data_IF_366022243199
#
_entry.id   IF_366022243199
#
_cell.length_a   1.000
_cell.length_b   1.000
_cell.length_c   1.000
_cell.angle_alpha   90.00
_cell.angle_beta   90.00
_cell.angle_gamma   90.00
#
_symmetry.space_group_name_H-M   'P 1'
#
loop_
_entity.id
_entity.type
_entity.pdbx_description
1 polymer ?
#
# COMPACT_ATOMS: atom_id res chain seq x y z
N UNK A 1 9.74 -3.65 24.31
CA UNK A 1 8.36 -3.44 23.94
C UNK A 1 8.20 -5.37 22.82
N UNK A 2 6.53 -5.75 23.40
CA UNK A 2 6.38 -6.37 22.48
C UNK A 2 5.28 -5.70 21.22
N UNK A 3 5.68 -5.50 20.16
CA UNK A 3 4.82 -5.05 19.30
C UNK A 3 4.60 -5.65 18.14
N UNK A 4 3.10 -6.66 17.94
CA UNK A 4 2.40 -6.59 16.95
C UNK A 4 1.95 -6.12 16.10
N UNK A 5 2.32 -6.69 14.07
CA UNK A 5 2.47 -6.06 13.34
C UNK A 5 1.34 -6.78 12.33
N UNK A 6 0.53 -6.47 12.08
CA UNK A 6 -0.72 -6.71 10.47
C UNK A 6 0.34 -7.12 9.70
N UNK A 7 1.32 -8.24 8.87
CA UNK A 7 1.53 -8.76 7.81
C UNK A 7 1.06 -9.04 6.77
N UNK A 8 -0.33 -8.97 6.63
CA UNK A 8 -1.30 -10.17 5.68
C UNK A 8 -1.10 -9.54 4.34
N UNK A 9 -1.09 -7.92 4.35
CA UNK A 9 -0.69 -7.44 3.10
C UNK A 9 0.31 -7.85 2.14
N UNK A 10 1.33 -8.33 2.86
CA UNK A 10 2.48 -8.68 2.34
C UNK A 10 2.71 -10.22 1.64
N UNK A 11 0.95 -10.93 2.15
CA UNK A 11 1.31 -12.05 1.16
C UNK A 11 0.80 -12.19 -0.25
N UNK A 12 0.00 -11.34 -0.63
CA UNK A 12 -0.37 -10.92 -1.55
C UNK A 12 0.74 -10.63 -2.75
N UNK A 13 0.29 -10.92 -4.33
CA UNK A 13 1.00 -9.82 -5.56
C UNK A 13 1.80 -8.30 -4.88
N UNK A 14 2.86 -7.80 -5.29
CA UNK A 14 3.64 -6.77 -4.88
C UNK A 14 2.45 -5.24 -5.06
N UNK A 15 1.67 -5.12 -4.09
CA UNK A 15 0.74 -4.18 -3.84
C UNK A 15 1.52 -3.00 -3.33
N UNK A 16 1.02 -1.62 -2.94
CA UNK A 16 1.93 -0.66 -2.89
C UNK A 16 2.08 -0.86 -1.00
N UNK A 17 1.19 -1.11 -0.39
CA UNK A 17 0.70 -1.24 0.69
C UNK A 17 1.77 -2.85 1.42
N UNK A 18 1.71 -3.93 0.84
CA UNK A 18 2.66 -4.83 1.06
C UNK A 18 4.16 -4.54 1.25
N UNK A 19 4.42 -3.76 0.21
CA UNK A 19 5.45 -3.07 0.36
C UNK A 19 5.96 -2.39 1.50
N UNK A 20 4.90 -1.60 1.46
CA UNK A 20 5.13 -0.65 2.99
C UNK A 20 5.43 -1.23 3.84
N UNK A 21 4.67 -2.17 4.19
CA UNK A 21 4.19 -3.39 5.81
C UNK A 21 6.10 -3.93 5.94
N UNK A 22 6.47 -4.30 4.83
CA UNK A 22 7.78 -4.95 4.35
C UNK A 22 9.08 -3.90 4.85
N UNK A 23 9.18 -2.83 4.36
CA UNK A 23 9.78 -1.89 4.56
C UNK A 23 9.54 -1.47 6.23
N UNK A 24 8.40 -0.80 6.87
CA UNK A 24 7.85 -0.68 8.22
C UNK A 24 8.66 -1.70 9.05
N UNK A 25 8.52 -2.85 8.66
CA UNK A 25 9.00 -3.90 9.71
C UNK A 25 10.36 -3.94 9.61
N UNK A 26 10.93 -4.52 8.53
CA UNK A 26 12.54 -4.04 8.16
C UNK A 26 13.00 -2.27 8.93
N UNK A 27 12.79 -1.21 8.62
CA UNK A 27 13.32 -0.36 9.71
C UNK A 27 12.89 0.47 10.81
N UNK A 28 11.61 -0.89 11.84
CA UNK A 28 11.79 -0.69 12.94
C UNK A 28 12.72 -1.96 13.69
N UNK A 29 12.91 -2.98 12.79
CA UNK A 29 13.82 -3.84 13.38
C UNK A 29 15.34 -3.26 13.65
N UNK A 30 15.77 -2.43 12.66
CA UNK A 30 16.92 -1.70 12.73
C UNK A 30 16.77 -0.34 13.92
N UNK A 31 15.53 -0.16 13.71
CA UNK A 31 15.68 1.70 14.84
C UNK A 31 15.16 1.10 16.37
N UNK A 32 14.57 0.13 16.43
CA UNK A 32 14.53 -0.35 17.94
C UNK A 32 15.20 -1.78 18.08
N UNK A 33 15.95 -2.16 18.07
CA UNK A 33 16.57 -3.99 17.98
C UNK A 33 16.26 -4.15 19.70
N UNK A 34 15.91 -3.53 21.20
CA UNK A 34 15.57 -3.66 21.87
C UNK A 34 14.52 -4.42 22.22
N UNK A 35 13.02 -3.69 20.77
CA UNK A 35 11.70 -4.67 21.18
C UNK A 35 11.97 -5.88 19.79
N UNK A 36 10.58 -6.80 20.40
CA UNK A 36 10.29 -7.75 19.95
C UNK A 36 8.71 -7.63 18.85
N UNK A 37 9.28 -7.87 17.66
CA UNK A 37 8.25 -7.46 16.42
C UNK A 37 7.82 -9.23 16.04
N UNK A 38 6.37 -8.66 16.51
CA UNK A 38 5.65 -9.99 16.10
C UNK A 38 4.68 -9.85 14.82
N UNK A 39 5.08 -9.99 13.37
CA UNK A 39 4.51 -10.06 12.33
C UNK A 39 3.31 -11.13 12.10
N UNK A 40 2.34 -10.84 12.48
CA UNK A 40 1.29 -11.72 12.45
C UNK A 40 0.78 -11.24 10.76
N UNK A 41 0.55 -12.43 9.88
CA UNK A 41 0.57 -13.01 8.65
C UNK A 41 -1.20 -14.19 8.56
N UNK A 42 -2.13 -13.61 8.14
CA UNK A 42 -3.64 -14.66 7.92
C UNK A 42 -4.08 -14.21 6.54
N UNK A 43 -3.62 -15.96 5.96
CA UNK A 43 -4.22 -16.42 4.87
C UNK A 43 -4.60 -17.77 4.60
N UNK A 44 -5.43 -17.99 3.97
CA UNK A 44 -5.16 -19.81 4.23
C UNK A 44 -4.82 -20.57 3.06
N UNK A 45 -4.54 -19.83 2.03
CA UNK A 45 -3.88 -20.17 0.68
C UNK A 45 -2.76 -19.68 0.40
N UNK A 46 -2.03 -18.39 1.02
CA UNK A 46 -0.74 -17.81 0.81
C UNK A 46 -0.01 -18.20 2.38
N UNK A 47 0.94 -18.10 1.86
CA UNK A 47 1.94 -18.32 3.26
C UNK A 47 3.52 -17.08 2.84
N UNK A 48 4.02 -16.79 4.04
CA UNK A 48 5.27 -16.16 3.77
C UNK A 48 6.49 -16.97 3.86
N UNK A 49 7.62 -16.53 3.22
CA UNK A 49 8.53 -17.33 2.87
C UNK A 49 9.43 -17.88 4.42
N UNK A 50 9.59 -19.20 5.10
CA UNK A 50 10.34 -19.23 5.78
C UNK A 50 11.59 -18.19 5.93
N UNK A 51 12.26 -17.18 5.49
CA UNK A 51 13.61 -16.49 5.69
C UNK A 51 12.79 -15.45 5.41
N UNK A 52 11.41 -15.41 5.79
CA UNK A 52 11.68 -13.39 5.64
C UNK A 52 12.14 -12.92 7.20
N UNK A 53 12.31 -12.06 6.72
CA UNK A 53 12.95 -11.37 7.89
C UNK A 53 13.73 -11.93 8.93
N UNK A 54 14.61 -13.26 8.54
CA UNK A 54 15.87 -14.10 9.08
C UNK A 54 16.76 -13.07 9.42
N UNK A 55 17.44 -11.98 8.72
CA UNK A 55 18.53 -11.02 9.00
C UNK A 55 18.33 -10.29 10.24
N UNK A 56 16.84 -10.36 10.55
CA UNK A 56 16.53 -9.47 12.44
C UNK A 56 16.28 -10.49 13.42
N UNK A 57 17.01 -10.68 13.94
CA UNK A 57 16.39 -11.76 15.41
C UNK A 57 16.12 -11.00 16.15
N UNK A 58 15.19 -9.62 16.25
CA UNK A 58 14.27 -9.29 17.03
C UNK A 58 12.76 -9.28 15.81
N UNK A 59 12.89 -9.87 15.25
CA UNK A 59 11.56 -10.58 14.27
C UNK A 59 11.01 -11.55 14.19
N UNK A 60 9.83 -12.29 14.45
CA UNK A 60 9.51 -13.01 14.72
C UNK A 60 7.88 -13.21 13.96
N UNK A 61 8.23 -13.92 12.71
CA UNK A 61 6.75 -14.13 11.94
C UNK A 61 6.30 -15.32 12.33
N UNK A 62 4.86 -14.87 12.57
CA UNK A 62 3.77 -15.98 13.11
C UNK A 62 2.61 -15.86 11.83
N UNK A 63 2.38 -17.23 11.24
CA UNK A 63 1.48 -17.44 10.25
C UNK A 63 0.05 -18.57 10.82
N UNK A 64 -1.04 -17.62 10.00
CA UNK A 64 -2.13 -18.33 10.49
C UNK A 64 -3.07 -19.01 9.61
N UNK A 65 -3.41 -20.14 9.26
CA UNK A 65 -4.40 -20.44 7.84
C UNK A 65 -5.00 -20.52 8.75
N UNK A 66 -5.81 -19.27 8.21
CA UNK A 66 -7.19 -18.94 8.78
C UNK A 66 -7.85 -18.51 6.80
N UNK A 67 -9.15 -19.16 7.14
CA UNK A 67 -9.92 -18.78 5.76
C UNK A 67 -10.37 -17.26 5.54
N UNK A 68 -10.52 -16.84 4.87
CA UNK A 68 -10.01 -15.14 5.02
C UNK A 68 -11.36 -14.56 5.20
N UNK A 69 -12.35 -15.13 4.40
CA UNK A 69 -14.04 -14.84 4.26
C UNK A 69 -14.88 -15.08 5.95
N UNK A 70 -14.69 -16.50 6.14
CA UNK A 70 -14.76 -16.79 7.78
C UNK A 70 -14.33 -15.70 8.80
N UNK A 71 -12.83 -15.35 8.61
CA UNK A 71 -12.44 -14.78 9.52
C UNK A 71 -12.92 -13.17 9.58
N UNK A 72 -13.15 -12.70 8.68
CA UNK A 72 -13.64 -11.17 8.70
C UNK A 72 -15.44 -11.57 8.86
N UNK A 73 -16.15 -12.38 8.74
CA UNK A 73 -17.37 -12.50 9.02
C UNK A 73 -17.41 -12.83 10.37
N UNK A 74 -16.35 -13.47 10.80
CA UNK A 74 -16.12 -13.61 12.74
C UNK A 74 -15.64 -12.01 13.04
N UNK A 75 -14.89 -11.48 12.56
CA UNK A 75 -14.57 -10.27 13.25
C UNK A 75 -15.86 -9.27 13.06
N UNK A 76 -16.15 -9.36 11.86
CA UNK A 76 -17.40 -8.12 11.90
C UNK A 76 -18.90 -8.47 12.78
N UNK A 77 -18.92 -9.66 13.38
CA UNK A 77 -19.70 -9.97 14.29
C UNK A 77 -19.77 -10.52 15.24
N UNK A 78 -18.22 -10.80 15.92
CA UNK A 78 -18.45 -11.38 17.33
C UNK A 78 -16.91 -11.09 17.72
N UNK A 79 -15.82 -9.84 16.86
CA UNK A 79 -14.81 -9.43 17.35
C UNK A 79 -13.51 -10.85 17.85
N UNK A 80 -13.92 -11.85 17.12
CA UNK A 80 -13.08 -13.18 17.33
C UNK A 80 -12.36 -13.97 15.92
N UNK A 81 -11.33 -14.55 15.86
CA UNK A 81 -10.61 -14.46 16.82
C UNK A 81 -9.70 -13.34 16.94
N UNK A 82 -8.99 -13.21 18.31
CA UNK A 82 -7.97 -12.33 18.66
C UNK A 82 -6.73 -12.05 18.33
N UNK A 83 -5.76 -11.31 18.43
CA UNK A 83 -4.19 -11.12 17.85
C UNK A 83 -3.98 -11.66 19.44
N UNK A 84 -4.03 -12.01 20.47
CA UNK A 84 -3.82 -12.46 21.15
C UNK A 84 -3.95 -14.19 21.13
N UNK A 85 -4.94 -14.41 20.85
CA UNK A 85 -5.28 -16.22 19.98
C UNK A 85 -4.19 -16.50 19.03
N UNK A 86 -3.64 -15.42 18.48
CA UNK A 86 -2.65 -15.81 17.21
C UNK A 86 -0.83 -15.47 18.03
N UNK A 87 -0.74 -14.62 18.31
CA UNK A 87 0.63 -14.41 18.42
C UNK A 87 0.96 -14.00 20.34
N UNK A 88 0.07 -14.38 20.85
CA UNK A 88 0.35 -13.81 22.21
C UNK A 88 -0.32 -12.60 22.54
N UNK A 89 0.14 -12.11 24.06
CA UNK A 89 -0.18 -10.96 24.47
C UNK A 89 0.99 -9.86 23.67
N UNK A 90 0.62 -8.81 23.34
CA UNK A 90 1.69 -7.47 23.03
C UNK A 90 1.75 -6.11 23.72
N UNK A 91 2.37 -5.35 23.42
CA UNK A 91 1.73 -3.61 24.68
C UNK A 91 1.39 -3.07 23.90
N UNK A 92 1.72 -3.03 22.05
CA UNK A 92 1.29 -2.77 21.00
C UNK A 92 1.01 -3.42 19.56
N UNK A 93 -0.24 -3.38 19.06
CA UNK A 93 -0.82 -3.87 17.51
C UNK A 93 -0.84 -2.61 16.76
N UNK A 94 -0.01 -2.83 15.70
CA UNK A 94 -0.05 -2.03 14.60
C UNK A 94 -1.01 -2.51 13.41
N UNK A 95 -2.02 -1.96 13.23
CA UNK A 95 -2.41 -2.26 11.49
C UNK A 95 -2.30 -1.64 10.52
N UNK A 96 -1.42 -1.61 9.99
CA UNK A 96 -1.25 -0.85 8.87
C UNK A 96 -1.96 -1.10 7.14
N UNK A 97 -3.21 -1.03 8.16
CA UNK A 97 -4.31 -1.03 6.73
C UNK A 97 -5.46 -0.43 7.50
N UNK A 98 -7.00 -0.31 6.26
CA UNK A 98 -8.19 0.12 6.83
C UNK A 98 -9.03 -1.13 7.61
N UNK A 99 -8.08 -1.70 8.89
CA UNK A 99 -8.96 -2.15 9.61
C UNK A 99 -7.98 -2.26 10.99
N UNK A 100 -8.83 -2.90 12.41
CA UNK A 100 -8.46 -3.21 13.23
C UNK A 100 -8.76 -4.69 13.53
N UNK A 101 -7.72 -5.15 13.99
CA UNK A 101 -8.05 -6.86 14.02
C UNK A 101 -8.43 -6.76 15.39
N UNK A 102 -9.68 -7.78 15.81
CA UNK A 102 -9.97 -7.80 17.04
C UNK A 102 -8.31 -7.89 18.24
N UNK A 103 -8.49 -6.99 19.03
CA UNK A 103 -7.49 -7.13 20.18
C UNK A 103 -8.17 -6.71 21.66
N UNK A 104 -7.60 -7.76 22.77
CA UNK A 104 -8.41 -7.32 24.17
C UNK A 104 -7.42 -6.08 24.94
N UNK A 105 -6.23 -6.51 25.08
CA UNK A 105 -5.33 -5.70 25.49
C UNK A 105 -3.93 -5.24 24.65
N UNK A 106 -3.14 -4.35 25.57
CA UNK A 106 -2.47 -3.44 24.81
C UNK A 106 -3.28 -2.24 23.87
N UNK A 107 -2.03 -1.31 23.24
CA UNK A 107 -2.34 -0.56 22.43
C UNK A 107 -2.26 -0.75 21.09
N UNK A 108 -3.93 0.01 20.35
CA UNK A 108 -4.30 -0.27 18.83
C UNK A 108 -3.67 0.57 18.24
N UNK A 109 -2.95 0.71 16.94
CA UNK A 109 -2.84 1.73 16.26
C UNK A 109 -2.99 0.90 14.29
N UNK A 110 -3.54 2.65 13.91
CA UNK A 110 -4.09 1.77 13.05
C UNK A 110 -3.39 2.74 11.50
N UNK A 111 -2.94 2.32 10.35
CA UNK A 111 -2.53 3.48 9.29
C UNK A 111 -3.24 3.37 8.33
N UNK A 112 -4.00 4.33 7.79
CA UNK A 112 -5.02 4.82 7.05
C UNK A 112 -3.93 5.18 5.55
N UNK A 113 -3.93 4.61 5.00
CA UNK A 113 -3.49 4.63 3.46
C UNK A 113 -4.58 5.47 2.43
N UNK A 114 -5.77 5.30 2.29
CA UNK A 114 -6.60 5.86 1.41
C UNK A 114 -7.94 6.12 2.45
N UNK A 115 -9.21 6.69 2.10
CA UNK A 115 -10.28 6.27 2.22
C UNK A 115 -10.89 6.53 0.49
N UNK A 116 -10.52 5.95 -0.14
CA UNK A 116 -11.09 6.29 -1.41
C UNK A 116 -12.69 4.72 -1.57
N UNK A 117 -12.77 3.60 -0.49
CA UNK A 117 -14.13 3.00 -0.46
C UNK A 117 -14.91 4.10 0.02
N UNK A 118 -15.03 5.05 1.02
CA UNK A 118 -15.69 6.07 1.43
C UNK A 118 -16.05 6.71 0.15
N UNK A 119 -15.10 7.61 -0.40
CA UNK A 119 -15.97 8.51 -1.34
C UNK A 119 -16.79 8.20 -2.79
N UNK A 120 -16.28 6.41 -2.93
CA UNK A 120 -16.81 6.29 -4.18
C UNK A 120 -16.67 4.86 -4.59
N UNK A 121 -17.96 4.22 -3.28
CA UNK A 121 -18.23 3.08 -2.98
C UNK A 121 -18.45 2.21 -4.19
N UNK A 122 -19.10 2.58 -5.02
CA UNK A 122 -20.04 1.79 -6.26
C UNK A 122 -18.28 1.68 -7.17
N UNK A 123 -17.33 2.16 -6.90
CA UNK A 123 -16.32 2.24 -8.24
C UNK A 123 -15.33 1.26 -7.22
N UNK A 124 -15.48 0.76 -5.92
CA UNK A 124 -14.84 -0.40 -5.13
C UNK A 124 -15.10 -1.70 -5.30
N UNK A 125 -13.64 -2.46 -5.26
CA UNK A 125 -14.00 -4.05 -5.40
C UNK A 125 -14.94 -4.26 -4.01
N UNK A 126 -15.89 -5.19 -5.05
CA UNK A 126 -17.39 -5.56 -3.98
C UNK A 126 -17.22 -5.93 -3.04
N UNK A 127 -16.13 -7.07 -2.57
CA UNK A 127 -16.14 -7.47 -1.46
C UNK A 127 -15.00 -6.77 -0.46
N UNK A 128 -14.06 -6.17 -0.69
CA UNK A 128 -12.83 -5.74 0.30
C UNK A 128 -13.39 -4.40 0.39
N UNK A 129 -13.55 -3.81 -0.71
CA UNK A 129 -14.39 -1.96 -0.36
C UNK A 129 -15.59 -2.02 0.57
N UNK A 130 -16.47 -3.22 0.29
CA UNK A 130 -17.81 -3.13 1.06
C UNK A 130 -17.56 -3.39 2.43
N UNK A 131 -16.66 -4.15 2.68
CA UNK A 131 -16.01 -4.43 4.15
C UNK A 131 -15.23 -3.44 4.68
N UNK A 132 -14.56 -2.87 4.40
CA UNK A 132 -13.83 -1.22 4.86
C UNK A 132 -14.60 -0.26 4.44
N UNK A 133 -16.06 -0.25 4.08
CA UNK A 133 -17.03 0.69 3.78
C UNK A 133 -18.20 0.82 4.94
N UNK A 134 -18.57 -0.77 5.61
CA UNK A 134 -19.07 -0.88 6.71
C UNK A 134 -18.63 -1.09 8.24
N UNK A 135 -17.17 -1.24 8.41
CA UNK A 135 -16.31 -1.83 9.64
C UNK A 135 -15.42 -0.61 9.84
N UNK A 136 -14.71 0.34 8.78
CA UNK A 136 -14.00 1.67 9.35
C UNK A 136 -14.87 2.42 9.94
N UNK A 137 -15.84 2.96 9.85
CA UNK A 137 -16.45 3.62 11.05
C UNK A 137 -16.50 3.40 12.61
N UNK A 138 -16.29 2.37 12.82
CA UNK A 138 -16.99 1.70 14.21
C UNK A 138 -15.22 1.20 14.66
N UNK A 139 -14.15 0.54 13.67
CA UNK A 139 -12.88 0.38 14.52
C UNK A 139 -11.67 1.67 14.07
N UNK A 140 -12.31 2.45 13.91
CA UNK A 140 -11.05 3.82 13.68
C UNK A 140 -11.58 4.32 15.19
N UNK A 141 -12.31 4.37 15.80
CA UNK A 141 -12.67 4.60 17.22
C UNK A 141 -12.19 3.54 18.27
N UNK A 142 -11.90 2.58 17.82
CA UNK A 142 -11.52 1.98 18.84
C UNK A 142 -10.15 1.20 18.81
N UNK A 143 -9.23 2.21 17.36
CA UNK A 143 -7.65 1.89 17.46
C UNK A 143 -7.16 3.43 18.82
N UNK A 144 -6.41 3.42 19.59
CA UNK A 144 -6.04 4.04 20.33
C UNK A 144 -5.21 5.23 19.41
N UNK A 145 -4.69 5.11 18.13
CA UNK A 145 -4.16 5.93 17.73
C UNK A 145 -4.09 5.64 16.09
N UNK A 146 -4.51 6.64 15.08
CA UNK A 146 -4.55 6.60 13.64
C UNK A 146 -3.29 7.43 13.30
N UNK A 147 -2.96 7.11 12.70
CA UNK A 147 -1.40 7.00 11.78
C UNK A 147 -1.80 7.36 9.86
N UNK A 148 -1.97 9.06 9.34
CA UNK A 148 -2.84 9.06 8.27
C UNK A 148 -1.38 9.10 7.61
N UNK A 149 -1.29 9.10 6.37
CA UNK A 149 -0.26 8.70 5.43
C UNK A 149 -0.20 10.54 4.98
N UNK A 150 -0.85 11.31 4.74
CA UNK A 150 -1.05 12.86 4.23
C UNK A 150 -1.80 13.50 4.96
N UNK A 151 -1.81 14.66 4.86
CA UNK A 151 -2.29 16.15 5.74
C UNK A 151 -3.62 15.80 5.01
N UNK A 152 -4.14 15.57 3.85
CA UNK A 152 -5.34 15.08 3.10
C UNK A 152 -6.17 14.22 3.55
N UNK A 153 -4.84 12.88 3.65
CA UNK A 153 -5.81 11.89 4.52
C UNK A 153 -6.37 12.28 5.89
N UNK A 154 -5.55 13.00 6.73
CA UNK A 154 -5.86 13.46 8.32
C UNK A 154 -6.99 14.17 8.01
N UNK A 155 -7.52 15.39 7.40
CA UNK A 155 -8.66 15.90 6.80
C UNK A 155 -9.35 15.08 6.75
N UNK A 156 -9.56 14.22 5.29
CA UNK A 156 -10.46 13.54 5.66
C UNK A 156 -11.09 12.09 6.63
N UNK A 157 -10.41 11.89 7.27
CA UNK A 157 -10.41 11.32 8.76
C UNK A 157 -10.99 12.11 9.48
N UNK A 158 -10.68 12.96 10.16
CA UNK A 158 -11.49 13.98 10.70
C UNK A 158 -12.95 14.58 10.06
N UNK A 159 -12.75 15.18 9.03
CA UNK A 159 -14.53 15.55 8.16
C UNK A 159 -15.38 14.06 8.50
N UNK A 160 -14.73 12.47 8.12
CA UNK A 160 -15.82 11.58 7.92
C UNK A 160 -15.77 10.96 9.20
N UNK A 161 -15.01 10.98 9.87
CA UNK A 161 -14.96 10.36 11.33
C UNK A 161 -15.24 10.87 12.48
N UNK A 162 -15.03 12.26 12.73
CA UNK A 162 -14.69 13.60 13.67
C UNK A 162 -13.78 12.35 14.67
N UNK A 163 -12.63 11.81 14.72
CA UNK A 163 -11.56 11.74 15.47
C UNK A 163 -10.84 12.26 15.70
N UNK A 164 -10.88 12.70 17.25
CA UNK A 164 -10.08 13.96 17.72
C UNK A 164 -8.05 14.08 16.92
N UNK A 165 -7.90 15.39 16.94
CA UNK A 165 -6.90 15.92 16.32
C UNK A 165 -5.22 14.78 17.18
N UNK A 166 -5.75 14.89 18.33
CA UNK A 166 -4.24 14.68 19.05
C UNK A 166 -4.13 12.94 19.05
N UNK A 167 -5.18 12.33 18.58
CA UNK A 167 -4.82 11.00 17.67
C UNK A 167 -4.67 10.87 16.63
N UNK A 168 -4.77 11.68 16.14
CA UNK A 168 -4.04 11.47 14.54
C UNK A 168 -2.68 12.05 14.53
N UNK A 169 -1.70 11.26 14.18
CA UNK A 169 -0.80 11.63 13.79
C UNK A 169 -0.56 11.49 11.97
N UNK A 170 0.33 12.45 11.13
CA UNK A 170 0.38 12.83 9.98
C UNK A 170 1.89 12.10 9.78
N UNK A 171 1.99 11.02 9.18
CA UNK A 171 3.36 9.94 8.82
C UNK A 171 3.56 10.33 7.29
N UNK A 172 4.03 10.77 6.80
CA UNK A 172 4.65 10.22 5.49
C UNK A 172 5.46 9.09 5.06
N UNK A 173 5.01 8.61 3.58
CA UNK A 173 5.47 7.19 3.56
C UNK A 173 7.04 7.58 3.08
N UNK A 174 8.07 6.46 3.54
CA UNK A 174 9.10 6.35 2.80
C UNK A 174 9.32 5.76 1.05
N UNK A 175 10.44 6.40 0.36
CA UNK A 175 10.77 6.14 -0.58
C UNK A 175 11.89 5.34 -0.45
N UNK A 176 12.15 4.06 -1.20
CA UNK A 176 13.39 3.34 -0.75
C UNK A 176 14.62 4.25 -1.57
N UNK A 177 15.66 3.73 -0.88
CA UNK A 177 17.07 4.34 -0.85
C UNK A 177 17.30 4.24 -2.52
N UNK A 178 16.98 3.21 -3.06
CA UNK A 178 17.48 2.76 -4.45
C UNK A 178 16.93 3.81 -5.85
N UNK A 179 16.04 4.49 -5.09
CA UNK A 179 15.25 5.19 -6.16
C UNK A 179 16.28 6.86 -6.17
N UNK A 180 17.10 7.36 -5.00
CA UNK A 180 17.79 8.42 -5.25
C UNK A 180 19.21 7.96 -5.45
N UNK A 181 19.56 6.83 -6.05
CA UNK A 181 20.87 6.49 -6.20
C UNK A 181 21.12 7.21 -7.86
N UNK A 182 20.43 7.16 -8.68
CA UNK A 182 20.29 8.12 -9.84
C UNK A 182 20.36 9.77 -10.03
N UNK A 183 20.23 10.22 -8.18
CA UNK A 183 20.78 11.78 -7.98
C UNK A 183 22.13 11.58 -7.43
N UNK A 184 22.71 10.46 -7.39
CA UNK A 184 24.21 10.99 -6.30
C UNK A 184 25.09 10.53 -7.65
N UNK A 185 24.75 10.03 -8.62
CA UNK A 185 25.53 9.60 -10.49
C UNK A 185 26.07 11.18 -10.94
N UNK A 186 25.05 12.15 -10.42
CA UNK A 186 25.74 13.19 -11.41
C UNK A 186 26.08 14.45 -10.22
N UNK A 187 26.24 14.34 -8.96
CA UNK A 187 26.77 15.48 -7.97
C UNK A 187 27.94 14.87 -7.55
N UNK A 188 28.76 13.29 -7.95
CA UNK A 188 30.18 13.39 -7.65
C UNK A 188 30.90 13.06 -9.63
N UNK A 189 31.70 13.60 -9.18
CA UNK A 189 33.13 13.24 -10.17
C UNK A 189 32.92 11.68 -10.70
N UNK A 190 32.70 11.42 -12.04
CA UNK A 190 32.64 10.38 -12.33
C UNK A 190 32.80 8.79 -12.02
N UNK A 191 32.46 8.56 -11.12
CA UNK A 191 32.01 7.37 -10.39
C UNK A 191 30.45 6.70 -10.85
N UNK A 192 30.49 6.44 -12.10
CA UNK A 192 28.57 5.93 -12.67
C UNK A 192 28.29 4.44 -11.92
N UNK A 193 27.85 4.73 -10.45
CA UNK A 193 27.32 3.28 -10.50
C UNK A 193 26.49 2.83 -11.68
N UNK A 194 26.59 2.42 -11.97
CA UNK A 194 25.57 1.51 -12.91
C UNK A 194 24.24 1.31 -12.26
N UNK A 195 23.01 1.28 -12.90
CA UNK A 195 21.95 0.65 -12.30
C UNK A 195 21.89 -0.28 -12.42
N UNK A 196 21.85 -1.00 -11.61
CA UNK A 196 22.21 -2.82 -11.02
C UNK A 196 21.11 -3.59 -12.05
N UNK A 197 20.43 -3.30 -12.88
CA UNK A 197 18.90 -3.12 -14.04
C UNK A 197 20.32 -3.37 -15.68
N UNK A 198 20.42 -4.28 -15.97
CA UNK A 198 20.43 -4.28 -17.46
C UNK A 198 19.25 -4.12 -18.79
N UNK A 199 18.28 -3.34 -17.93
CA UNK A 199 17.20 -2.41 -18.29
C UNK A 199 17.46 -1.74 -19.42
N UNK A 200 17.42 -2.56 -20.10
CA UNK A 200 16.91 -1.53 -21.43
C UNK A 200 15.59 -0.12 -21.49
N UNK A 201 15.78 0.93 -22.15
CA UNK A 201 14.47 1.86 -21.98
C UNK A 201 13.34 1.33 -22.78
N UNK A 202 12.08 1.70 -22.08
CA UNK A 202 11.15 0.82 -22.52
C UNK A 202 11.10 1.42 -24.41
N UNK A 203 11.58 2.51 -24.67
CA UNK A 203 11.56 3.33 -26.04
C UNK A 203 13.02 3.81 -26.19
N UNK A 204 13.08 4.00 -27.66
CA UNK A 204 14.67 5.20 -28.21
C UNK A 204 14.05 6.34 -28.13
N UNK A 205 13.07 6.83 -28.24
CA UNK A 205 12.36 8.05 -27.77
C UNK A 205 12.65 8.91 -26.46
N UNK A 206 12.34 10.12 -26.40
CA UNK A 206 11.94 10.53 -25.37
C UNK A 206 10.50 9.93 -24.81
N UNK A 207 10.03 9.96 -23.63
CA UNK A 207 8.51 9.55 -23.07
C UNK A 207 8.04 9.79 -22.16
N UNK A 208 6.93 9.99 -21.82
CA UNK A 208 6.20 10.24 -20.68
C UNK A 208 5.98 9.12 -19.77
N UNK A 209 6.12 8.53 -19.20
CA UNK A 209 6.02 7.15 -18.02
C UNK A 209 5.21 7.47 -16.75
N UNK A 210 3.88 6.61 -17.32
CA UNK A 210 2.71 6.63 -16.09
C UNK A 210 2.78 5.18 -15.67
N UNK A 211 3.49 5.02 -14.28
CA UNK A 211 3.67 3.82 -13.93
C UNK A 211 2.73 3.40 -12.31
N UNK A 212 1.74 2.47 -12.70
CA UNK A 212 0.33 2.05 -11.88
C UNK A 212 -0.22 0.83 -12.52
N UNK A 213 -0.92 0.68 -11.53
CA UNK A 213 -2.57 -0.43 -12.13
C UNK A 213 -2.90 0.52 -13.28
N UNK A 214 -3.80 -0.31 -14.06
CA UNK A 214 -4.31 0.83 -15.13
C UNK A 214 -5.57 0.52 -14.77
N UNK A 215 -6.11 1.68 -14.32
CA UNK A 215 -7.66 1.72 -13.86
C UNK A 215 -8.15 2.74 -13.78
N UNK A 216 -9.56 3.26 -13.93
CA UNK A 216 -9.93 4.64 -14.33
C UNK A 216 -9.40 5.80 -13.20
N UNK A 217 -9.88 5.24 -11.85
CA UNK A 217 -9.39 6.02 -10.56
C UNK A 217 -7.74 6.68 -10.94
N UNK A 218 -7.19 6.19 -11.81
CA UNK A 218 -5.39 6.95 -12.08
C UNK A 218 -5.67 7.74 -12.76
N UNK A 219 -6.58 8.46 -13.49
CA UNK A 219 -6.69 9.55 -14.17
C UNK A 219 -5.76 9.42 -15.64
N UNK A 220 -5.78 7.85 -16.29
CA UNK A 220 -4.92 7.80 -17.38
C UNK A 220 -6.09 8.30 -18.69
N UNK A 221 -7.44 8.43 -18.19
CA UNK A 221 -8.45 9.39 -19.33
C UNK A 221 -7.98 10.39 -19.77
N UNK A 222 -7.43 11.37 -18.61
CA UNK A 222 -6.69 12.61 -19.00
C UNK A 222 -5.13 12.99 -18.92
N UNK A 223 -4.67 11.65 -18.72
CA UNK A 223 -3.16 11.71 -19.41
C UNK A 223 -3.57 11.70 -21.39
N UNK A 224 -4.15 10.24 -21.11
CA UNK A 224 -4.60 10.61 -22.80
C UNK A 224 -5.03 11.85 -23.58
N UNK A 225 -5.68 12.36 -22.99
CA UNK A 225 -6.62 13.58 -23.50
C UNK A 225 -5.38 14.98 -23.65
N UNK A 226 -4.42 14.40 -22.93
CA UNK A 226 -3.64 15.68 -22.56
C UNK A 226 -2.08 15.21 -23.59
N UNK A 227 -1.93 13.60 -23.72
CA UNK A 227 -0.95 13.36 -24.80
C UNK A 227 -1.45 13.78 -26.17
N UNK A 228 -2.51 13.19 -26.58
CA UNK A 228 -2.91 13.67 -27.36
C UNK A 228 -3.28 14.91 -28.46
N UNK A 229 -3.10 16.22 -27.23
CA UNK A 229 -3.13 17.33 -27.27
C UNK A 229 -1.92 17.86 -27.95
N UNK A 230 -1.07 17.39 -26.83
CA UNK A 230 0.72 17.62 -27.42
C UNK A 230 0.97 16.97 -28.51
N UNK A 231 0.53 15.72 -29.01
CA UNK A 231 1.22 15.21 -30.27
C UNK A 231 0.71 15.50 -31.48
N UNK A 232 -1.32 16.46 -31.20
CA UNK A 232 -1.38 16.56 -32.44
C UNK A 232 -1.14 18.29 -32.77
N UNK A 233 -0.46 18.93 -31.95
CA UNK A 233 -0.04 20.22 -31.55
C UNK A 233 1.90 20.19 -32.39
N UNK A 234 2.13 18.82 -32.48
CA UNK A 234 3.55 18.89 -32.87
C UNK A 234 4.43 19.21 -31.26
N UNK A 235 3.78 19.58 -30.12
CA UNK A 235 4.46 19.66 -29.02
C UNK A 235 5.52 18.46 -28.30
N UNK A 236 5.40 17.78 -28.48
CA UNK A 236 6.22 16.21 -28.19
C UNK A 236 5.80 15.23 -29.15
N UNK A 237 7.23 14.85 -29.23
CA UNK A 237 7.34 13.89 -30.32
C UNK A 237 7.65 12.57 -30.07
N UNK A 238 7.53 12.37 -28.53
CA UNK A 238 7.62 11.54 -27.61
C UNK A 238 6.55 10.58 -27.57
N UNK A 239 7.03 9.09 -26.65
CA UNK A 239 6.16 8.20 -26.36
C UNK A 239 5.57 8.26 -25.34
N UNK A 240 4.27 7.66 -25.32
CA UNK A 240 3.75 7.71 -23.91
C UNK A 240 3.68 6.27 -23.53
N UNK A 241 4.44 5.87 -22.15
CA UNK A 241 4.40 4.32 -21.46
C UNK A 241 3.83 4.05 -20.55
N UNK A 242 2.70 3.32 -20.65
CA UNK A 242 1.80 3.14 -19.55
C UNK A 242 2.23 1.53 -18.70
N UNK A 243 2.97 1.39 -17.73
CA UNK A 243 3.00 0.47 -17.36
C UNK A 243 2.90 0.04 -15.75
N UNK A 244 2.21 -1.02 -15.60
CA UNK A 244 1.43 -1.50 -14.35
C UNK A 244 0.75 -3.04 -14.96
N UNK A 245 -0.01 -3.46 -13.36
CA UNK A 245 -1.12 -4.49 -13.60
C UNK A 245 -2.38 -3.61 -14.20
N UNK A 246 -2.68 -4.44 -15.29
CA UNK A 246 -4.34 -4.26 -15.67
C UNK A 246 -5.38 -4.38 -14.36
N UNK A 247 -6.06 -3.18 -13.94
CA UNK A 247 -6.98 -2.77 -12.84
C UNK A 247 -8.08 -3.06 -13.26
N UNK A 248 -9.10 -2.90 -12.40
CA UNK A 248 -10.87 -2.67 -12.60
C UNK A 248 -10.86 -1.57 -13.70
N UNK A 249 -12.24 -2.29 -14.40
CA UNK A 249 -12.53 -0.91 -15.43
C UNK A 249 -12.05 -0.49 -16.57
N UNK A 250 -10.57 -1.20 -16.61
CA UNK A 250 -9.49 -0.81 -17.66
C UNK A 250 -9.83 -1.68 -19.21
N UNK A 251 -10.48 -2.60 -19.44
CA UNK A 251 -11.04 -2.51 -20.96
C UNK A 251 -11.04 -1.60 -21.37
N UNK A 252 -12.18 -0.27 -21.22
CA UNK A 252 -11.68 0.52 -21.87
C UNK A 252 -10.83 1.78 -22.34
N UNK A 253 -10.43 1.52 -21.23
CA UNK A 253 -8.63 2.72 -21.26
C UNK A 253 -7.94 1.87 -21.93
N UNK A 254 -7.71 0.41 -22.59
CA UNK A 254 -6.67 -0.63 -23.31
C UNK A 254 -7.23 -0.27 -24.97
N UNK A 255 -8.33 -0.44 -25.01
CA UNK A 255 -9.14 0.10 -26.52
C UNK A 255 -9.01 1.17 -26.67
N UNK A 256 -8.98 2.28 -26.40
CA UNK A 256 -8.98 3.71 -26.21
C UNK A 256 -7.05 3.97 -26.64
N UNK A 257 -6.39 3.17 -25.77
CA UNK A 257 -5.06 3.17 -26.11
C UNK A 257 -4.55 2.37 -27.20
N UNK A 258 -5.48 1.49 -28.03
CA UNK A 258 -5.25 0.98 -29.13
C UNK A 258 -5.40 1.17 -29.91
N UNK A 259 -7.07 2.05 -30.52
CA UNK A 259 -7.32 3.25 -30.97
C UNK A 259 -6.09 4.63 -31.51
N UNK A 260 -5.47 4.73 -30.36
CA UNK A 260 -4.29 6.04 -30.17
C UNK A 260 -3.19 5.39 -30.95
N UNK A 261 -2.27 4.30 -30.59
CA UNK A 261 -1.30 3.63 -31.30
C UNK A 261 -1.54 3.79 -32.73
N UNK A 262 -2.21 3.52 -33.13
CA UNK A 262 -2.47 3.50 -34.67
C UNK A 262 -2.51 4.97 -35.75
N UNK A 263 -2.22 5.82 -34.75
CA UNK A 263 -2.27 7.34 -35.19
C UNK A 263 -0.95 8.25 -34.62
N UNK A 264 -0.44 7.66 -33.55
CA UNK A 264 0.33 8.33 -32.26
C UNK A 264 1.62 7.38 -31.75
N UNK A 265 2.33 8.11 -31.31
CA UNK A 265 3.66 7.20 -30.89
C UNK A 265 4.01 6.35 -29.50
#
# INVERSE_FOLDING_TARGET
MRIGIDGSAMLKEPTGIGRYVRSLVEALAKAAPGDELMVLTVSYKDAPPKTLFAEYPNVSVVHKKWPGKAVLALWEHFHWPTVEDAIGQVDLFHTPNNFVLPQRQGKKVMTIHDLFFMSHPAETHRTGGQYHYRTLPKVIHEADHVIAVSQATAEQIRKLFSVPEDRISVIHQGVEGRFFAGRQATAHNGLSQQPTTNAQPPTNRPYVLHFGTIEPRKGIDTLLDAMQLLWSQRAFSGALVLAGLRGWGCKKLLRRCDDMTKRWP
#
